data_IF_575815062311
#
_entry.id   IF_575815062311
#
_cell.length_a   1.000
_cell.length_b   1.000
_cell.length_c   1.000
_cell.angle_alpha   90.00
_cell.angle_beta   90.00
_cell.angle_gamma   90.00
#
_symmetry.space_group_name_H-M   'P 1'
#
loop_
_entity.id
_entity.type
_entity.pdbx_description
1 polymer ?
#
# COMPACT_ATOMS: atom_id res chain seq x y z
N UNK A 1 9.37 10.34 -11.79
CA UNK A 1 8.63 11.11 -11.67
C UNK A 1 8.91 12.14 -13.21
N UNK A 2 7.90 12.80 -14.40
CA UNK A 2 8.72 13.54 -15.25
C UNK A 2 8.45 14.90 -14.60
N UNK A 3 9.04 15.73 -14.87
CA UNK A 3 9.23 17.75 -14.77
C UNK A 3 7.97 17.90 -14.00
N UNK A 4 8.38 17.50 -12.74
CA UNK A 4 7.57 17.48 -11.52
C UNK A 4 6.10 17.10 -11.07
N UNK A 5 6.02 15.96 -11.98
CA UNK A 5 4.58 15.84 -12.12
C UNK A 5 4.34 13.97 -12.13
N UNK A 6 3.36 13.47 -12.20
CA UNK A 6 3.32 12.03 -11.90
C UNK A 6 3.67 11.65 -13.58
N UNK A 7 4.29 10.05 -13.34
CA UNK A 7 4.41 9.91 -14.97
C UNK A 7 3.85 8.35 -14.81
N UNK A 8 2.65 8.34 -15.10
CA UNK A 8 2.13 6.46 -14.93
C UNK A 8 2.42 6.07 -16.07
N UNK A 9 2.15 4.72 -16.05
CA UNK A 9 2.64 3.39 -17.31
C UNK A 9 1.49 3.82 -18.27
N UNK A 10 0.42 4.63 -17.35
CA UNK A 10 -0.30 5.24 -19.24
C UNK A 10 0.30 6.37 -19.38
N UNK A 11 0.75 6.98 -18.43
CA UNK A 11 1.92 8.26 -19.42
C UNK A 11 2.51 8.28 -20.19
N UNK A 12 3.36 7.21 -20.06
CA UNK A 12 5.24 6.51 -20.29
C UNK A 12 4.83 5.64 -21.78
N UNK A 13 3.60 4.87 -21.16
CA UNK A 13 3.76 4.34 -22.57
C UNK A 13 2.38 4.14 -23.17
N UNK A 14 1.14 3.91 -23.21
CA UNK A 14 -0.03 4.13 -23.69
C UNK A 14 -0.57 5.56 -24.55
N UNK A 15 -0.11 6.60 -23.79
CA UNK A 15 -0.80 7.95 -24.12
C UNK A 15 0.36 8.01 -25.66
N UNK A 16 1.49 8.06 -25.71
CA UNK A 16 2.36 8.42 -26.90
C UNK A 16 2.21 7.69 -28.57
N UNK A 17 1.32 6.34 -27.88
CA UNK A 17 0.87 5.43 -28.90
C UNK A 17 -0.38 4.76 -29.25
N UNK A 18 -0.93 5.99 -28.91
CA UNK A 18 -2.36 6.20 -28.90
C UNK A 18 -3.37 5.74 -29.94
N UNK A 19 -2.30 6.68 -31.08
CA UNK A 19 -2.95 6.81 -32.50
C UNK A 19 -2.42 5.99 -33.26
N UNK A 20 -1.85 4.67 -33.43
CA UNK A 20 -1.06 3.61 -33.61
C UNK A 20 -2.89 2.43 -34.15
N UNK A 21 -2.91 2.58 -35.36
CA UNK A 21 -4.06 1.98 -35.49
C UNK A 21 -4.37 0.16 -35.34
N UNK A 22 -3.05 0.24 -34.79
CA UNK A 22 -3.10 -1.86 -34.49
C UNK A 22 -2.96 -1.88 -32.87
N UNK A 23 -3.43 -0.74 -32.14
CA UNK A 23 -3.94 -0.27 -30.75
C UNK A 23 -5.19 0.47 -30.58
N UNK A 24 -6.38 -1.06 -29.84
CA UNK A 24 -7.39 -0.53 -29.06
C UNK A 24 -7.79 0.15 -27.85
N UNK A 25 -7.64 1.09 -27.29
CA UNK A 25 -7.88 1.28 -25.78
C UNK A 25 -9.48 1.50 -25.49
N UNK A 26 -9.95 0.53 -24.78
CA UNK A 26 -11.22 0.71 -24.15
C UNK A 26 -11.53 0.92 -22.64
N UNK A 27 -12.10 1.93 -22.42
CA UNK A 27 -12.06 2.84 -21.20
C UNK A 27 -13.52 2.12 -20.80
N UNK A 28 -14.04 2.56 -19.33
CA UNK A 28 -14.96 1.93 -19.04
C UNK A 28 -15.87 0.62 -19.44
N UNK A 29 -14.69 -0.61 -19.80
CA UNK A 29 -15.22 -1.83 -19.98
C UNK A 29 -14.41 -2.96 -18.75
N UNK A 30 -15.57 -3.25 -17.60
CA UNK A 30 -15.66 -4.14 -16.67
C UNK A 30 -15.19 -5.47 -17.18
N UNK A 31 -14.10 -6.27 -17.02
CA UNK A 31 -14.58 -7.39 -17.58
C UNK A 31 -14.45 -8.35 -16.61
N UNK A 32 -15.74 -9.47 -17.23
CA UNK A 32 -16.21 -10.21 -15.97
C UNK A 32 -15.90 -11.69 -15.77
N UNK A 33 -15.43 -11.88 -17.06
CA UNK A 33 -14.41 -13.41 -16.63
C UNK A 33 -13.42 -13.38 -18.07
N UNK A 34 -13.07 -14.42 -18.37
CA UNK A 34 -12.22 -14.98 -19.16
C UNK A 34 -13.37 -16.42 -20.14
N UNK A 35 -13.61 -16.41 -21.34
CA UNK A 35 -13.98 -17.79 -22.19
C UNK A 35 -13.16 -18.08 -22.32
N UNK A 36 -13.06 -19.25 -22.22
CA UNK A 36 -12.02 -20.96 -22.10
C UNK A 36 -13.02 -21.59 -22.66
N UNK A 37 -12.57 -22.32 -23.84
CA UNK A 37 -13.11 -23.59 -24.10
C UNK A 37 -13.08 -25.27 -23.10
N UNK A 38 -14.17 -25.59 -22.73
CA UNK A 38 -13.72 -26.30 -21.47
C UNK A 38 -12.88 -27.83 -22.07
N UNK A 39 -13.49 -28.39 -23.28
CA UNK A 39 -12.35 -29.37 -23.84
C UNK A 39 -10.85 -29.50 -24.19
N UNK A 40 -10.64 -28.14 -24.94
CA UNK A 40 -9.36 -27.87 -25.58
C UNK A 40 -8.37 -27.18 -24.66
N UNK A 41 -9.06 -26.22 -23.46
CA UNK A 41 -8.60 -25.63 -22.63
C UNK A 41 -8.10 -23.96 -23.05
N UNK A 42 -8.24 -23.76 -23.80
CA UNK A 42 -8.29 -22.80 -24.73
C UNK A 42 -8.87 -21.78 -24.46
N UNK A 43 -8.29 -20.47 -23.72
CA UNK A 43 -8.70 -18.81 -24.16
C UNK A 43 -9.15 -18.84 -25.05
N UNK A 44 -10.54 -17.99 -25.81
CA UNK A 44 -10.67 -17.50 -26.14
C UNK A 44 -11.42 -15.82 -27.01
N UNK A 45 -11.44 -15.48 -25.81
CA UNK A 45 -12.19 -14.00 -25.12
C UNK A 45 -11.80 -13.58 -23.86
N UNK A 46 -12.89 -12.55 -23.56
CA UNK A 46 -13.11 -11.75 -22.62
C UNK A 46 -14.51 -11.93 -22.72
N UNK A 47 -15.66 -11.39 -21.60
CA UNK A 47 -16.80 -11.00 -21.57
C UNK A 47 -16.61 -9.74 -20.57
N UNK A 48 -17.06 -8.97 -21.21
CA UNK A 48 -17.13 -7.15 -21.02
C UNK A 48 -18.50 -6.75 -20.73
N UNK A 49 -18.46 -5.49 -19.63
CA UNK A 49 -19.65 -4.73 -19.41
C UNK A 49 -19.26 -3.62 -19.41
N UNK A 50 -19.96 -3.02 -20.69
CA UNK A 50 -19.95 -1.46 -20.81
C UNK A 50 -21.41 -1.02 -21.76
N UNK A 51 -21.49 0.53 -21.00
CA UNK A 51 -22.51 1.30 -21.42
C UNK A 51 -24.00 0.18 -21.01
N UNK A 52 -24.09 -0.43 -19.89
CA UNK A 52 -25.21 -1.29 -19.39
C UNK A 52 -25.27 -2.67 -19.95
N UNK A 53 -23.92 -3.27 -21.10
CA UNK A 53 -24.50 -3.96 -21.86
C UNK A 53 -22.92 -5.22 -21.85
N UNK A 54 -23.43 -6.33 -21.95
CA UNK A 54 -22.80 -7.45 -21.86
C UNK A 54 -22.00 -7.05 -22.89
N UNK A 55 -20.87 -7.96 -23.48
CA UNK A 55 -20.02 -7.82 -24.83
C UNK A 55 -19.02 -8.79 -25.02
N UNK A 56 -18.79 -9.59 -25.75
CA UNK A 56 -18.13 -10.64 -26.10
C UNK A 56 -16.66 -9.83 -26.90
N UNK A 57 -15.14 -9.76 -26.43
CA UNK A 57 -14.48 -9.90 -27.08
C UNK A 57 -13.50 -10.95 -27.21
N UNK A 58 -13.21 -11.33 -28.84
CA UNK A 58 -12.79 -12.48 -29.38
C UNK A 58 -10.87 -12.06 -29.69
N UNK A 59 -10.33 -13.25 -29.18
CA UNK A 59 -9.04 -12.96 -29.04
C UNK A 59 -8.30 -14.07 -29.93
N UNK A 60 -7.65 -13.63 -31.59
CA UNK A 60 -7.36 -14.76 -31.82
C UNK A 60 -6.08 -15.88 -31.58
N UNK A 61 -5.22 -14.74 -31.03
CA UNK A 61 -3.68 -15.60 -30.41
C UNK A 61 -4.28 -16.15 -29.16
N UNK A 62 -4.05 -14.96 -27.91
CA UNK A 62 -4.04 -15.22 -26.14
C UNK A 62 -5.13 -14.36 -25.71
N UNK A 63 -4.99 -14.56 -24.62
CA UNK A 63 -5.31 -13.20 -23.33
C UNK A 63 -4.78 -13.45 -22.51
N UNK A 64 -4.24 -11.96 -22.32
CA UNK A 64 -3.21 -11.81 -20.77
C UNK A 64 -3.83 -10.62 -20.18
N UNK A 65 -3.93 -11.37 -18.96
CA UNK A 65 -4.70 -10.84 -17.66
C UNK A 65 -3.96 -9.91 -16.92
N UNK A 66 -4.04 -8.83 -17.12
CA UNK A 66 -3.53 -7.69 -16.46
C UNK A 66 -3.87 -6.82 -15.00
N UNK A 67 -5.03 -7.84 -14.68
CA UNK A 67 -5.95 -6.88 -13.48
C UNK A 67 -5.50 -6.80 -12.65
N UNK A 68 -3.76 -7.09 -12.08
CA UNK A 68 -3.19 -6.69 -10.44
C UNK A 68 -3.57 -8.15 -9.60
N UNK A 69 -2.87 -7.93 -8.77
CA UNK A 69 -2.82 -8.97 -7.78
C UNK A 69 -4.20 -9.36 -6.77
N UNK A 70 -5.22 -8.69 -7.00
CA UNK A 70 -6.59 -8.19 -6.35
C UNK A 70 -7.37 -9.26 -7.67
N UNK A 71 -7.60 -8.29 -8.28
CA UNK A 71 -8.93 -8.92 -9.86
C UNK A 71 -8.12 -9.45 -10.30
N UNK A 72 -6.97 -10.35 -10.88
CA UNK A 72 -6.77 -11.12 -11.59
C UNK A 72 -7.23 -12.34 -10.99
N UNK A 73 -7.32 -12.98 -9.70
CA UNK A 73 -7.16 -13.95 -8.87
C UNK A 73 -8.92 -14.03 -9.05
N UNK A 74 -10.12 -12.75 -9.23
CA UNK A 74 -11.25 -12.62 -9.01
C UNK A 74 -11.76 -13.04 -10.37
N UNK A 75 -11.11 -12.55 -11.31
CA UNK A 75 -11.40 -12.56 -12.99
C UNK A 75 -11.36 -14.11 -12.97
N UNK A 76 -10.05 -14.75 -12.79
CA UNK A 76 -9.84 -15.94 -12.88
C UNK A 76 -11.00 -16.91 -12.03
N UNK A 77 -10.88 -16.91 -11.25
CA UNK A 77 -12.20 -17.79 -10.47
C UNK A 77 -13.51 -17.89 -11.26
N UNK A 78 -14.09 -16.30 -11.34
CA UNK A 78 -15.29 -16.38 -11.83
C UNK A 78 -15.10 -16.65 -13.60
N UNK A 79 -14.24 -17.23 -13.75
CA UNK A 79 -14.01 -17.80 -15.54
C UNK A 79 -14.18 -19.57 -15.05
N UNK A 80 -14.38 -19.99 -13.76
CA UNK A 80 -13.87 -21.33 -13.43
C UNK A 80 -12.67 -21.83 -13.07
N UNK A 81 -11.51 -20.97 -13.05
CA UNK A 81 -10.21 -21.11 -13.06
C UNK A 81 -9.81 -20.98 -11.34
N UNK A 82 -9.27 -21.73 -10.52
CA UNK A 82 -9.32 -21.74 -9.34
C UNK A 82 -9.41 -23.06 -8.40
N UNK A 83 -9.36 -22.99 -6.64
CA UNK A 83 -9.54 -23.60 -6.09
C UNK A 83 -11.05 -24.43 -5.93
N UNK A 84 -10.53 -25.68 -6.56
CA UNK A 84 -11.78 -26.38 -6.50
C UNK A 84 -13.04 -26.49 -5.30
N UNK A 85 -12.73 -26.58 -4.38
CA UNK A 85 -13.83 -26.04 -3.49
C UNK A 85 -14.76 -24.80 -3.15
N UNK A 86 -13.60 -23.78 -2.97
CA UNK A 86 -14.30 -22.42 -3.47
C UNK A 86 -14.91 -22.22 -4.22
N UNK A 87 -15.14 -22.52 -5.61
CA UNK A 87 -15.06 -22.58 -6.80
C UNK A 87 -16.83 -23.05 -6.84
N UNK A 88 -17.08 -24.34 -6.14
CA UNK A 88 -18.46 -25.35 -5.87
C UNK A 88 -19.04 -24.41 -5.12
N UNK A 89 -18.73 -23.71 -3.43
CA UNK A 89 -19.31 -23.16 -2.88
C UNK A 89 -20.10 -21.70 -3.49
N UNK A 90 -19.13 -21.48 -4.57
CA UNK A 90 -19.74 -20.12 -4.76
C UNK A 90 -20.34 -20.71 -6.11
N UNK A 91 -20.74 -21.82 -6.37
CA UNK A 91 -21.62 -22.89 -7.76
C UNK A 91 -21.37 -22.22 -9.33
N UNK A 92 -20.02 -22.67 -9.31
CA UNK A 92 -19.25 -22.15 -10.03
C UNK A 92 -18.46 -23.38 -11.20
N UNK A 93 -18.83 -23.59 -12.39
CA UNK A 93 -18.06 -24.84 -13.17
C UNK A 93 -17.00 -24.53 -12.76
N UNK A 94 -16.04 -25.95 -12.48
CA UNK A 94 -14.80 -25.84 -12.33
C UNK A 94 -14.01 -26.48 -13.78
N UNK A 95 -13.41 -25.23 -14.09
CA UNK A 95 -12.23 -25.75 -15.20
C UNK A 95 -11.22 -26.09 -15.55
N UNK A 96 -10.66 -25.54 -14.13
CA UNK A 96 -9.38 -26.15 -13.70
C UNK A 96 -8.93 -25.99 -12.18
N UNK A 97 -8.54 -26.93 -11.26
CA UNK A 97 -8.44 -26.42 -10.01
C UNK A 97 -7.39 -26.39 -10.21
N UNK A 98 -7.02 -25.35 -9.66
CA UNK A 98 -5.53 -24.42 -8.95
C UNK A 98 -5.56 -23.64 -8.39
N UNK A 99 -4.69 -23.23 -7.26
CA UNK A 99 -4.23 -22.54 -6.10
C UNK A 99 -4.54 -21.15 -6.28
N UNK A 100 -5.40 -20.42 -7.39
CA UNK A 100 -5.70 -18.73 -7.60
C UNK A 100 -6.00 -17.87 -6.27
N UNK A 101 -5.54 -17.05 -6.43
CA UNK A 101 -5.88 -16.18 -4.93
C UNK A 101 -4.95 -16.83 -3.74
N UNK A 102 -4.52 -17.82 -3.64
CA UNK A 102 -3.28 -17.93 -2.70
C UNK A 102 -1.94 -17.13 -2.58
N UNK A 103 -1.07 -17.15 -1.55
CA UNK A 103 -0.10 -16.68 -1.26
C UNK A 103 -0.20 -15.35 -1.75
N UNK A 104 -1.03 -14.55 -0.97
CA UNK A 104 -0.90 -12.81 -1.06
C UNK A 104 0.12 -12.72 -0.33
N UNK A 105 0.90 -11.52 -1.03
CA UNK A 105 2.08 -11.12 -0.05
C UNK A 105 1.86 -9.50 0.14
N UNK A 106 2.12 -8.84 1.02
CA UNK A 106 1.91 -7.70 0.81
C UNK A 106 3.14 -6.99 1.78
N UNK A 107 4.01 -5.77 1.85
CA UNK A 107 4.40 -5.30 2.80
C UNK A 107 4.31 -3.95 3.87
N UNK A 108 3.80 -5.28 4.75
CA UNK A 108 3.16 -4.15 6.02
C UNK A 108 4.44 -3.45 7.13
N UNK A 109 3.98 -2.49 7.04
CA UNK A 109 4.79 -1.53 7.52
C UNK A 109 4.14 -0.92 9.28
N UNK A 110 5.36 -0.69 10.26
CA UNK A 110 4.81 0.05 11.34
C UNK A 110 4.53 1.76 11.64
N UNK A 111 3.11 1.79 11.18
CA UNK A 111 2.86 3.28 11.24
C UNK A 111 2.80 4.12 12.82
N UNK A 112 3.06 5.13 12.59
CA UNK A 112 3.02 6.40 13.62
C UNK A 112 4.21 6.32 14.69
N UNK A 113 5.55 5.88 14.63
CA UNK A 113 6.55 6.26 14.95
C UNK A 113 6.88 7.30 14.42
N UNK A 114 6.56 8.55 15.45
CA UNK A 114 6.93 10.14 15.37
C UNK A 114 8.12 10.45 16.12
N UNK A 115 8.60 11.17 15.80
CA UNK A 115 9.75 12.20 16.42
C UNK A 115 9.68 13.21 15.92
N UNK A 116 9.39 14.27 17.08
CA UNK A 116 9.33 15.74 17.41
C UNK A 116 10.45 16.11 17.06
N UNK A 117 10.83 17.41 16.38
CA UNK A 117 11.87 18.19 16.47
C UNK A 117 11.56 19.98 16.77
N UNK A 118 12.34 20.66 16.90
CA UNK A 118 12.27 22.08 17.47
C UNK A 118 12.67 22.91 16.24
N UNK A 119 13.32 22.42 15.36
CA UNK A 119 13.47 23.65 14.26
C UNK A 119 12.30 23.29 12.94
N UNK A 120 11.49 24.30 12.60
CA UNK A 120 10.40 24.33 11.60
C UNK A 120 10.74 24.25 10.27
N UNK A 121 11.42 22.97 10.02
CA UNK A 121 12.43 22.34 8.47
C UNK A 121 10.78 21.13 8.11
N UNK A 122 10.18 20.59 8.92
CA UNK A 122 9.24 19.24 8.81
C UNK A 122 8.22 20.30 7.72
N UNK A 123 7.40 19.06 6.89
CA UNK A 123 6.35 19.02 6.46
C UNK A 123 4.85 19.39 7.32
N UNK A 124 4.32 20.64 7.27
CA UNK A 124 3.12 20.95 7.98
C UNK A 124 2.18 22.19 7.23
N UNK A 125 0.90 21.34 6.97
CA UNK A 125 -0.17 21.91 5.89
C UNK A 125 -0.08 23.09 6.07
N UNK A 126 -0.33 23.93 7.46
CA UNK A 126 -0.50 24.82 7.51
C UNK A 126 0.55 26.52 7.07
N UNK A 127 1.67 25.88 7.51
CA UNK A 127 2.75 26.82 6.19
C UNK A 127 2.99 26.34 4.97
N UNK A 128 2.03 26.23 4.29
CA UNK A 128 1.70 25.92 2.93
C UNK A 128 0.74 26.79 1.86
N UNK A 129 1.23 27.72 1.49
CA UNK A 129 0.01 28.84 1.06
C UNK A 129 -0.18 28.20 -0.29
N UNK A 130 -1.74 27.57 -0.81
CA UNK A 130 -2.07 27.03 -1.11
C UNK A 130 -2.03 27.68 -3.41
N UNK A 131 -2.04 28.89 -3.03
CA UNK A 131 -2.22 29.63 -4.26
C UNK A 131 -0.83 29.86 -4.84
N UNK A 132 0.14 30.54 -4.00
CA UNK A 132 1.65 30.69 -4.03
C UNK A 132 2.29 29.11 -4.50
N UNK A 133 1.98 28.10 -4.11
CA UNK A 133 2.85 26.83 -4.71
C UNK A 133 2.54 26.61 -5.76
N UNK A 134 0.89 26.31 -5.81
CA UNK A 134 0.25 26.37 -7.11
C UNK A 134 0.53 27.11 -8.33
N UNK A 135 0.27 27.99 -8.43
CA UNK A 135 1.41 28.87 -9.75
C UNK A 135 3.09 28.74 -9.63
N UNK A 136 3.51 28.25 -8.90
CA UNK A 136 5.21 27.85 -8.70
C UNK A 136 5.35 26.58 -9.41
N UNK A 137 4.30 25.39 -9.43
CA UNK A 137 4.08 23.97 -9.75
C UNK A 137 3.77 24.50 -11.39
N UNK A 138 2.79 25.12 -11.20
CA UNK A 138 2.17 25.69 -12.78
C UNK A 138 3.38 25.90 -13.75
N UNK A 139 3.44 26.91 -13.28
CA UNK A 139 4.55 28.28 -14.10
C UNK A 139 6.40 27.39 -13.92
N UNK A 140 6.63 26.70 -13.09
CA UNK A 140 8.07 25.94 -13.33
C UNK A 140 8.09 25.30 -12.96
N UNK A 141 7.23 24.38 -13.04
CA UNK A 141 7.19 22.89 -12.27
C UNK A 141 8.48 22.46 -11.34
N UNK A 142 8.38 23.30 -9.93
CA UNK A 142 9.35 23.20 -8.98
C UNK A 142 8.31 24.02 -7.86
N UNK A 143 8.73 23.71 -6.74
CA UNK A 143 7.86 24.38 -5.06
C UNK A 143 7.39 23.08 -4.35
N UNK A 144 6.77 23.07 -3.00
CA UNK A 144 6.18 22.24 -2.67
C UNK A 144 5.07 21.26 -3.13
N UNK A 145 4.85 21.27 -3.98
CA UNK A 145 4.03 20.40 -4.61
C UNK A 145 4.26 19.20 -5.55
N UNK A 146 5.85 19.69 -5.83
CA UNK A 146 6.17 18.23 -6.40
C UNK A 146 7.02 17.61 -5.34
N UNK A 147 6.84 17.48 -4.31
CA UNK A 147 7.49 16.73 -3.46
C UNK A 147 6.65 15.30 -3.19
N UNK A 148 6.88 14.24 -2.82
CA UNK A 148 6.94 13.30 -2.90
C UNK A 148 5.78 13.11 -1.76
N UNK A 149 5.62 13.46 -0.53
CA UNK A 149 4.84 14.09 0.55
C UNK A 149 4.50 12.88 1.51
N UNK A 150 4.99 11.98 1.48
CA UNK A 150 5.02 10.94 2.42
C UNK A 150 6.12 10.10 2.49
N UNK A 151 7.08 10.16 1.58
CA UNK A 151 8.54 9.02 1.66
C UNK A 151 9.49 10.31 0.38
N UNK A 152 10.56 11.03 1.13
CA UNK A 152 11.11 11.81 0.96
C UNK A 152 12.66 10.61 1.13
N UNK A 153 13.23 9.67 1.68
CA UNK A 153 14.08 9.08 2.01
C UNK A 153 13.89 7.61 1.74
N UNK A 154 14.61 7.08 1.49
CA UNK A 154 14.90 5.52 1.82
C UNK A 154 15.88 4.71 2.31
N UNK A 155 16.11 3.88 3.01
CA UNK A 155 16.54 2.98 3.66
C UNK A 155 16.46 1.26 3.67
N UNK A 156 17.56 0.46 3.33
CA UNK A 156 17.52 -0.93 3.33
C UNK A 156 17.85 -1.30 4.78
N UNK A 157 17.98 -2.27 5.35
CA UNK A 157 18.89 -2.79 6.67
C UNK A 157 18.70 -4.43 6.19
N UNK A 158 19.75 -4.78 7.11
CA UNK A 158 19.37 -6.33 7.45
C UNK A 158 19.60 -6.21 9.71
N UNK A 159 17.61 -6.80 10.07
CA UNK A 159 18.43 -7.12 11.01
C UNK A 159 18.88 -8.40 10.94
N UNK A 160 19.42 -8.82 12.46
CA UNK A 160 20.48 -9.87 12.81
C UNK A 160 19.36 -11.25 12.78
N UNK A 161 18.07 -11.07 12.40
CA UNK A 161 17.01 -12.28 11.57
C UNK A 161 17.28 -12.41 10.52
N UNK A 162 17.52 -11.39 9.58
CA UNK A 162 17.27 -11.60 8.05
C UNK A 162 18.51 -12.10 7.75
N UNK A 163 18.54 -12.65 6.68
CA UNK A 163 19.61 -13.32 5.49
C UNK A 163 20.69 -11.77 5.40
N UNK A 164 22.05 -11.97 5.28
CA UNK A 164 22.70 -11.15 5.10
C UNK A 164 23.19 -10.62 4.12
N UNK A 165 22.60 -11.42 2.74
CA UNK A 165 22.34 -11.79 1.46
C UNK A 165 21.44 -10.45 0.73
N UNK A 166 20.43 -10.18 1.86
CA UNK A 166 18.91 -9.43 1.35
C UNK A 166 18.49 -8.70 2.34
N UNK A 167 17.84 -7.46 2.14
CA UNK A 167 17.42 -6.71 3.49
C UNK A 167 16.01 -7.36 3.47
N UNK A 168 15.87 -7.73 4.95
CA UNK A 168 14.36 -7.58 5.77
C UNK A 168 13.34 -6.60 6.23
N UNK A 169 14.19 -5.06 6.26
CA UNK A 169 13.77 -4.07 6.46
C UNK A 169 13.22 -2.82 5.45
N UNK A 170 12.95 -2.24 5.19
CA UNK A 170 12.84 -1.08 4.37
C UNK A 170 12.66 -0.26 4.87
N UNK A 171 13.08 1.20 5.20
CA UNK A 171 12.43 2.15 5.90
C UNK A 171 12.00 3.65 4.81
N UNK A 172 11.18 3.53 5.16
CA UNK A 172 10.50 4.92 4.43
C UNK A 172 10.25 6.08 5.57
N UNK A 173 11.23 7.04 4.93
CA UNK A 173 11.64 8.31 5.77
C UNK A 173 10.22 9.58 5.32
N UNK A 174 9.75 10.06 6.16
CA UNK A 174 8.98 11.44 6.19
C UNK A 174 9.27 12.64 6.58
N UNK A 175 9.34 13.85 6.41
CA UNK A 175 9.77 14.90 6.82
C UNK A 175 8.16 15.81 7.15
N UNK A 176 7.17 14.74 7.83
CA UNK A 176 6.02 14.81 7.84
C UNK A 176 5.68 13.32 9.44
N UNK A 177 4.60 13.90 10.05
CA UNK A 177 3.91 12.31 11.14
C UNK A 177 2.59 12.88 10.74
N UNK A 178 1.94 12.01 11.16
CA UNK A 178 0.16 11.93 11.69
C UNK A 178 -0.31 13.13 12.20
N UNK A 179 0.42 14.38 12.34
CA UNK A 179 -0.03 15.11 13.33
C UNK A 179 0.04 16.71 12.41
N UNK A 180 0.75 16.36 11.28
CA UNK A 180 1.43 17.25 10.30
C UNK A 180 0.34 18.07 9.84
N UNK A 181 -0.97 17.38 9.68
CA UNK A 181 -2.32 18.22 8.92
C UNK A 181 -3.19 18.46 9.82
N UNK A 182 -3.04 18.38 10.98
CA UNK A 182 -4.18 18.68 12.25
C UNK A 182 -5.52 17.78 12.16
N UNK A 183 -5.12 16.59 11.35
CA UNK A 183 -6.53 15.30 11.04
C UNK A 183 -7.22 15.47 10.16
N UNK A 184 -6.99 16.49 9.25
CA UNK A 184 -7.82 16.39 7.98
C UNK A 184 -8.11 15.56 7.19
N UNK A 185 -6.93 14.68 6.66
CA UNK A 185 -6.19 13.65 5.64
C UNK A 185 -5.93 12.80 6.11
N UNK A 186 -4.92 13.08 6.93
CA UNK A 186 -4.05 11.58 7.16
C UNK A 186 -4.18 10.60 8.33
N UNK A 187 -5.40 11.08 8.97
CA UNK A 187 -6.19 10.68 10.11
C UNK A 187 -6.67 9.35 9.34
N UNK A 188 -8.10 9.93 8.11
CA UNK A 188 -8.57 9.44 7.39
C UNK A 188 -8.01 8.02 6.52
N UNK A 189 -6.76 8.82 5.90
CA UNK A 189 -6.42 7.78 4.89
C UNK A 189 -5.56 6.51 5.53
N UNK A 190 -5.13 6.89 7.02
CA UNK A 190 -4.96 5.77 7.96
C UNK A 190 -5.43 5.09 8.71
N UNK A 191 -6.64 5.39 8.34
CA UNK A 191 -7.57 4.48 9.05
C UNK A 191 -7.62 4.55 10.70
N UNK A 192 -7.28 5.79 11.23
CA UNK A 192 -7.14 6.14 12.78
C UNK A 192 -8.53 6.20 13.66
N UNK A 193 -8.93 5.87 14.53
CA UNK A 193 -10.01 5.92 15.40
C UNK A 193 -9.56 7.24 16.11
N UNK A 194 -10.78 7.58 16.31
CA UNK A 194 -11.09 9.45 16.88
C UNK A 194 -10.27 9.06 18.08
N UNK A 195 -10.18 8.29 18.98
CA UNK A 195 -9.78 8.18 20.09
C UNK A 195 -8.12 8.10 19.96
N UNK A 196 -7.75 7.40 19.35
CA UNK A 196 -6.11 7.03 19.24
C UNK A 196 -5.24 8.42 18.57
N UNK A 197 -6.15 8.74 17.94
CA UNK A 197 -5.84 10.47 17.32
C UNK A 197 -5.83 11.39 17.98
N UNK A 198 -6.75 11.03 19.03
CA UNK A 198 -6.96 12.37 19.82
C UNK A 198 -6.65 12.32 20.94
N UNK A 199 -6.01 11.19 21.37
CA UNK A 199 -5.19 10.87 22.22
C UNK A 199 -3.51 10.93 22.55
N UNK A 200 -2.71 10.54 21.12
CA UNK A 200 -1.81 10.62 20.65
C UNK A 200 -0.87 11.68 19.66
N UNK A 201 -2.36 12.22 18.94
CA UNK A 201 -1.69 13.08 17.86
C UNK A 201 -2.50 14.39 18.41
N UNK A 202 -3.37 14.54 18.43
CA UNK A 202 -4.00 15.86 18.45
C UNK A 202 -3.18 16.76 19.49
N UNK A 203 -2.46 16.73 20.36
CA UNK A 203 -1.93 17.46 21.43
C UNK A 203 -0.49 17.82 20.62
N UNK A 204 0.04 17.04 19.93
CA UNK A 204 1.33 17.67 19.11
C UNK A 204 0.60 18.02 17.60
N UNK A 205 -0.07 18.36 17.22
CA UNK A 205 -1.07 19.01 16.05
C UNK A 205 -0.29 19.91 15.86
N UNK A 206 0.24 20.05 14.13
CA UNK A 206 0.68 21.00 13.39
C UNK A 206 2.36 21.55 14.10
N UNK A 207 3.05 20.31 15.45
CA UNK A 207 4.11 20.69 15.44
C UNK A 207 5.09 20.00 14.58
N UNK A 208 6.41 20.20 14.14
CA UNK A 208 7.51 19.53 13.59
C UNK A 208 7.96 18.85 14.38
N UNK A 209 7.40 17.43 12.69
CA UNK A 209 7.52 16.23 13.11
C UNK A 209 8.61 15.48 11.88
N UNK A 210 8.93 14.51 12.01
CA UNK A 210 9.25 13.12 10.86
C UNK A 210 8.74 12.03 11.58
N UNK A 211 8.78 11.14 10.14
CA UNK A 211 8.57 10.04 10.74
C UNK A 211 9.75 9.00 9.97
N UNK A 212 10.00 7.52 10.66
CA UNK A 212 10.89 6.80 10.00
C UNK A 212 10.34 5.41 9.63
N UNK A 213 9.42 5.21 8.74
CA UNK A 213 8.45 3.67 9.22
C UNK A 213 9.26 2.52 8.73
N UNK A 214 10.08 1.02 9.54
CA UNK A 214 9.63 0.44 8.74
C UNK A 214 9.02 -0.71 8.42
N UNK A 215 9.11 -1.25 6.95
CA UNK A 215 8.33 -2.14 6.27
C UNK A 215 9.32 -3.39 6.43
N UNK A 216 8.40 -4.44 6.48
CA UNK A 216 8.92 -5.85 5.88
C UNK A 216 8.94 -6.50 4.69
N UNK A 217 9.83 -6.02 4.30
CA UNK A 217 10.21 -6.88 3.01
C UNK A 217 9.80 -8.14 2.92
N UNK A 218 10.34 -8.99 3.77
CA UNK A 218 9.93 -10.37 3.93
C UNK A 218 9.03 -11.13 4.33
N UNK A 219 7.80 -11.20 4.46
CA UNK A 219 7.00 -11.78 5.41
C UNK A 219 6.79 -13.29 4.84
N UNK A 220 6.84 -13.95 6.26
CA UNK A 220 6.28 -14.91 6.31
C UNK A 220 4.92 -15.49 5.90
N UNK A 221 3.73 -14.62 7.13
CA UNK A 221 2.61 -14.69 7.04
C UNK A 221 2.05 -14.89 5.43
N UNK A 222 1.41 -15.60 5.13
CA UNK A 222 0.99 -15.60 3.47
C UNK A 222 -1.38 -15.81 3.39
N UNK A 223 -1.50 -14.44 2.66
CA UNK A 223 -3.02 -14.26 2.43
C UNK A 223 -3.50 -15.02 1.26
N UNK A 224 -4.96 -14.58 1.20
CA UNK A 224 -5.58 -14.79 0.34
C UNK A 224 -6.34 -13.95 -0.48
N UNK A 225 -6.98 -14.33 -1.65
CA UNK A 225 -7.97 -13.29 -2.14
C UNK A 225 -8.96 -14.67 -2.36
N UNK A 226 -10.33 -14.34 -2.25
CA UNK A 226 -11.14 -15.14 -2.79
C UNK A 226 -12.52 -14.52 -2.97
N UNK A 227 -13.77 -15.15 -3.99
CA UNK A 227 -14.93 -14.77 -4.13
C UNK A 227 -16.02 -14.54 -3.06
N UNK A 228 -16.26 -13.21 -2.74
CA UNK A 228 -17.31 -12.94 -2.15
C UNK A 228 -19.17 -13.50 -2.80
N UNK A 229 -19.19 -13.18 -3.89
CA UNK A 229 -20.04 -13.96 -4.90
C UNK A 229 -19.75 -14.14 -5.95
N UNK A 230 -20.75 -14.69 -7.24
CA UNK A 230 -20.65 -14.85 -8.60
C UNK A 230 -20.54 -13.39 -9.26
N UNK A 231 -21.03 -12.66 -8.62
CA UNK A 231 -21.04 -10.96 -9.27
C UNK A 231 -19.80 -10.40 -9.75
N UNK A 232 -19.70 -10.28 -10.52
CA UNK A 232 -17.93 -9.74 -11.02
C UNK A 232 -17.91 -7.93 -10.85
N UNK A 233 -19.47 -7.41 -10.00
CA UNK A 233 -19.06 -6.09 -8.86
C UNK A 233 -18.84 -6.25 -7.68
N UNK A 234 -19.11 -7.38 -7.08
CA UNK A 234 -18.87 -7.27 -5.75
C UNK A 234 -17.26 -7.22 -5.41
N UNK A 235 -16.67 -6.61 -4.74
CA UNK A 235 -15.71 -6.08 -4.08
C UNK A 235 -15.33 -8.50 -3.53
N UNK A 236 -14.01 -8.30 -3.76
CA UNK A 236 -13.11 -10.17 -3.54
C UNK A 236 -13.46 -9.89 -2.06
N UNK A 237 -13.17 -10.98 -1.40
CA UNK A 237 -12.86 -10.91 0.15
C UNK A 237 -11.38 -11.39 0.04
N UNK A 238 -10.42 -10.28 1.08
CA UNK A 238 -9.12 -9.74 0.84
C UNK A 238 -8.73 -10.46 2.10
N UNK A 239 -7.88 -11.00 2.81
CA UNK A 239 -7.09 -11.58 3.93
C UNK A 239 -5.77 -11.40 3.72
N UNK A 240 -5.18 -10.25 3.71
CA UNK A 240 -3.42 -10.21 3.53
C UNK A 240 -2.87 -11.09 5.17
N UNK A 241 -3.55 -12.03 6.07
CA UNK A 241 -3.23 -12.41 7.14
C UNK A 241 -1.92 -11.75 8.06
N UNK A 242 -2.14 -10.56 8.38
CA UNK A 242 -0.50 -9.73 8.55
C UNK A 242 -0.23 -10.19 9.98
N UNK A 243 0.99 -10.66 9.76
CA UNK A 243 1.55 -11.34 11.61
C UNK A 243 0.82 -12.66 11.99
N UNK A 244 0.31 -13.33 10.48
CA UNK A 244 0.21 -14.96 11.61
C UNK A 244 1.36 -15.53 12.19
N UNK A 245 2.79 -15.24 11.66
CA UNK A 245 3.90 -15.65 11.66
C UNK A 245 4.64 -14.98 12.58
N UNK A 246 4.90 -15.10 13.55
CA UNK A 246 5.24 -14.27 14.92
C UNK A 246 6.50 -13.63 14.54
N UNK A 247 6.98 -14.82 13.51
CA UNK A 247 8.63 -13.69 13.03
C UNK A 247 8.61 -12.65 12.40
N UNK A 248 7.32 -12.11 11.59
CA UNK A 248 7.52 -10.83 10.86
C UNK A 248 6.84 -9.33 11.74
N UNK A 249 6.57 -9.94 13.52
CA UNK A 249 6.54 -8.66 14.64
C UNK A 249 7.38 -8.64 14.94
N UNK A 250 8.28 -9.71 15.18
CA UNK A 250 9.56 -9.55 15.75
C UNK A 250 10.85 -8.76 14.57
N UNK A 251 11.00 -8.80 13.60
CA UNK A 251 11.24 -8.38 12.60
C UNK A 251 11.23 -6.84 12.40
N UNK A 252 9.67 -6.46 12.01
CA UNK A 252 9.56 -5.35 12.39
C UNK A 252 10.46 -4.57 14.20
N UNK A 253 9.82 -4.97 15.34
CA UNK A 253 10.24 -4.85 16.08
C UNK A 253 12.05 -4.15 15.98
N UNK A 254 13.08 -5.33 15.94
CA UNK A 254 14.22 -4.73 15.47
C UNK A 254 14.21 -3.48 14.89
N UNK A 255 13.23 -3.43 13.50
CA UNK A 255 13.41 -2.38 12.66
C UNK A 255 12.72 -0.93 13.70
N UNK A 256 12.21 -1.11 14.26
CA UNK A 256 11.63 -0.29 15.06
C UNK A 256 12.95 0.38 16.21
N UNK A 257 13.37 -0.56 16.56
CA UNK A 257 14.57 -0.27 17.65
C UNK A 257 16.05 0.63 16.85
N UNK A 258 15.91 0.11 15.45
CA UNK A 258 17.31 0.84 14.70
C UNK A 258 16.50 1.91 14.41
N UNK A 259 15.19 2.07 13.60
CA UNK A 259 14.84 3.67 13.53
C UNK A 259 14.83 4.55 14.91
N UNK A 260 14.51 3.87 15.97
CA UNK A 260 14.56 4.82 17.06
C UNK A 260 16.63 5.09 17.40
N UNK A 261 17.85 4.34 17.13
CA UNK A 261 18.87 4.58 17.10
C UNK A 261 19.45 5.29 16.15
N UNK A 262 18.77 5.93 14.79
CA UNK A 262 19.04 6.64 14.17
C UNK A 262 18.21 7.74 13.76
N UNK A 263 17.17 8.09 14.68
CA UNK A 263 16.92 9.09 15.28
C UNK A 263 17.62 9.68 16.48
N UNK A 264 18.43 8.69 17.21
CA UNK A 264 19.56 9.65 18.34
C UNK A 264 20.71 9.88 17.48
N UNK A 265 21.39 9.48 16.58
CA UNK A 265 22.49 10.11 15.88
C UNK A 265 22.69 11.45 16.32
N UNK A 266 23.95 11.79 15.88
CA UNK A 266 24.54 13.40 16.04
C UNK A 266 23.52 14.77 14.32
N UNK A 267 23.35 13.66 13.46
CA UNK A 267 22.84 14.26 13.07
C UNK A 267 21.27 14.60 12.60
N UNK A 268 20.46 13.84 13.49
CA UNK A 268 19.52 13.90 14.02
C UNK A 268 18.81 14.85 15.08
N UNK A 269 20.37 14.46 16.04
CA UNK A 269 20.15 15.50 17.21
C UNK A 269 20.16 16.98 17.08
N UNK A 270 20.87 17.74 15.89
CA UNK A 270 21.02 18.99 15.93
C UNK A 270 19.84 19.74 15.19
N UNK A 271 18.62 18.86 15.25
CA UNK A 271 16.90 19.51 14.83
C UNK A 271 16.40 19.63 16.72
N UNK A 272 16.89 18.45 17.41
CA UNK A 272 15.99 18.25 18.62
C UNK A 272 15.28 16.85 18.61
N UNK A 273 15.95 16.08 18.04
CA UNK A 273 14.98 15.18 17.40
C UNK A 273 14.80 14.23 18.41
N UNK A 274 13.12 13.86 19.02
CA UNK A 274 13.29 13.08 19.98
C UNK A 274 11.74 12.23 19.83
N UNK A 275 11.93 11.10 20.04
CA UNK A 275 10.64 9.75 19.89
C UNK A 275 9.69 10.53 20.80
N UNK A 276 8.39 10.71 20.37
CA UNK A 276 7.11 11.02 20.43
C UNK A 276 6.34 10.12 21.54
N UNK A 277 5.95 10.12 22.82
CA UNK A 277 6.61 9.52 24.41
C UNK A 277 4.56 9.65 24.55
N UNK A 278 3.98 10.14 23.78
CA UNK A 278 2.40 9.50 24.51
C UNK A 278 2.15 7.99 23.99
N UNK A 279 1.90 7.67 24.95
CA UNK A 279 1.80 5.79 24.51
C UNK A 279 0.38 5.69 23.98
N UNK A 280 0.21 4.46 23.03
CA UNK A 280 -1.00 4.40 22.25
C UNK A 280 -1.90 3.84 23.58
N UNK A 281 -3.20 4.33 23.16
CA UNK A 281 -4.64 3.59 24.02
C UNK A 281 -4.42 2.64 24.48
N UNK A 282 -4.25 1.50 24.17
CA UNK A 282 -4.22 -0.15 23.99
C UNK A 282 -2.89 -1.02 24.34
N UNK A 283 -2.28 0.08 24.51
CA UNK A 283 -0.54 -0.41 24.72
C UNK A 283 -0.14 0.44 25.93
N UNK A 284 -0.98 0.87 26.40
CA UNK A 284 -0.35 1.91 28.09
C UNK A 284 -0.02 0.84 29.29
N UNK A 285 -0.62 -0.13 29.23
CA UNK A 285 -0.04 -1.10 30.41
C UNK A 285 0.81 -1.61 30.06
N UNK A 286 1.72 -1.60 29.06
CA UNK A 286 3.16 -1.71 29.15
C UNK A 286 4.13 -0.69 29.21
N UNK A 287 5.61 -1.29 29.58
CA UNK A 287 6.26 -0.07 29.48
C UNK A 287 6.78 0.32 28.11
N UNK A 288 6.99 1.37 28.24
CA UNK A 288 7.44 2.26 27.16
C UNK A 288 8.26 1.92 26.58
N UNK A 289 8.69 1.53 25.05
CA UNK A 289 9.60 0.97 23.88
C UNK A 289 10.67 -0.08 24.56
N UNK A 290 9.61 -1.00 25.29
CA UNK A 290 9.89 -2.14 25.96
C UNK A 290 9.87 -3.41 24.34
N UNK A 291 10.00 -4.51 23.92
CA UNK A 291 9.71 -5.28 22.43
C UNK A 291 7.75 -5.50 22.89
N UNK A 292 7.25 -5.94 23.73
CA UNK A 292 5.96 -5.84 23.60
C UNK A 292 5.16 -4.46 23.45
N UNK A 293 5.85 -3.65 24.02
CA UNK A 293 5.14 -2.19 23.70
C UNK A 293 4.72 -1.89 21.85
N UNK A 294 6.32 -2.13 21.38
CA UNK A 294 6.73 -2.45 19.94
C UNK A 294 5.87 -3.27 19.62
N UNK A 295 5.46 -4.86 19.53
CA UNK A 295 4.92 -5.21 19.19
C UNK A 295 3.15 -4.71 19.23
N UNK A 296 2.80 -4.27 20.71
CA UNK A 296 1.01 -3.95 20.35
C UNK A 296 1.51 -2.63 19.70
N UNK A 297 2.18 -1.94 19.60
CA UNK A 297 1.97 -0.88 18.46
C UNK A 297 1.80 -1.23 17.14
N UNK A 298 3.15 -2.07 16.64
CA UNK A 298 2.62 -2.67 15.44
C UNK A 298 1.35 -3.20 14.79
N UNK A 299 0.71 -3.50 15.88
CA UNK A 299 -0.52 -4.46 15.96
C UNK A 299 -1.58 -3.58 15.84
N UNK A 300 -1.71 -2.06 16.37
CA UNK A 300 -2.34 -1.08 16.47
C UNK A 300 -2.80 -0.63 15.18
#
# INVERSE_FOLDING_TARGET
>A
IRRGKRCSTAKAFLRPVRLRKNLHVALNSHVTRVLVNPTTMRAFGVEIYRNGRRQIVVARKEVVVSAGAINTPQILMLSGIGPKEHLNEMGITVLKDLRVGDNLQDHVGMGGLTFLIDKPVSIVQERFQAFGMAMEYLMREKGPMTTLGGVEGLGFVNTYLGNRSWPDIQFHMAPASINSDNGRKVKHVMGLTEQLYNTVYKPIANRDAWTIIPLLLRPRSRGWVRLRSKNAFDHPLVNANYFEDPFDVKTLVEGAKIAIKISQNKVFKQFGSRIHKIRLPNCKHLKFASDEYWECHIRT
#
